data_IF_546222694416
#
_entry.id   IF_546222694416
#
_cell.length_a   1.000
_cell.length_b   1.000
_cell.length_c   1.000
_cell.angle_alpha   90.00
_cell.angle_beta   90.00
_cell.angle_gamma   90.00
#
_symmetry.space_group_name_H-M   'P 1'
#
loop_
_entity.id
_entity.type
_entity.pdbx_description
1 polymer ?
#
# COMPACT_ATOMS: atom_id res chain seq x y z
N UNK A 1 -4.60 -35.18 4.98
CA UNK A 1 -3.98 -35.91 4.08
C UNK A 1 -3.46 -34.46 2.94
N UNK A 2 -2.04 -34.38 2.93
CA UNK A 2 -0.87 -33.48 2.88
C UNK A 2 -0.81 -33.84 1.50
N UNK A 3 0.16 -32.68 1.07
CA UNK A 3 0.65 -32.72 -0.19
C UNK A 3 1.23 -31.72 -0.57
N UNK A 4 2.46 -31.59 -0.16
CA UNK A 4 3.36 -30.67 -0.31
C UNK A 4 4.50 -31.13 -1.48
N UNK A 5 4.63 -29.70 -2.14
CA UNK A 5 6.43 -29.62 -2.67
C UNK A 5 6.46 -28.39 -2.92
N UNK A 6 8.10 -27.67 -2.23
CA UNK A 6 9.47 -27.68 -2.36
C UNK A 6 9.48 -26.42 -3.42
N UNK A 7 10.39 -25.52 -3.41
CA UNK A 7 11.39 -25.07 -2.54
C UNK A 7 12.37 -24.36 -3.05
N UNK A 8 13.37 -24.24 -2.35
CA UNK A 8 14.64 -23.19 -2.51
C UNK A 8 14.75 -21.77 -3.11
N UNK A 9 15.76 -21.10 -2.00
CA UNK A 9 17.25 -20.80 -1.70
C UNK A 9 17.24 -19.83 -2.52
N UNK A 10 17.97 -18.44 -2.98
CA UNK A 10 18.50 -17.98 -1.78
C UNK A 10 19.50 -16.89 -2.61
N UNK A 11 19.58 -15.91 -1.74
CA UNK A 11 21.06 -15.58 -1.96
C UNK A 11 20.98 -13.69 -1.54
N UNK A 12 21.42 -13.29 -0.54
CA UNK A 12 21.85 -11.85 -0.54
C UNK A 12 22.56 -11.33 -1.22
N UNK A 13 22.45 -10.11 -0.94
CA UNK A 13 24.03 -9.29 -1.52
C UNK A 13 23.67 -7.89 -0.79
N UNK A 14 24.23 -7.64 -0.26
CA UNK A 14 24.42 -6.18 0.94
C UNK A 14 24.73 -5.67 -0.80
N UNK A 15 24.29 -4.32 -0.80
CA UNK A 15 25.14 -2.66 -1.28
C UNK A 15 24.58 -1.98 -0.57
N UNK A 16 25.14 -1.25 -0.01
CA UNK A 16 25.20 0.09 0.85
C UNK A 16 25.62 0.97 -1.09
N UNK A 17 24.84 1.98 -1.02
CA UNK A 17 25.17 3.10 -1.99
C UNK A 17 24.78 4.38 -1.24
N UNK A 18 24.79 5.01 -0.30
CA UNK A 18 24.62 6.92 -0.24
C UNK A 18 25.56 7.09 -1.31
N UNK A 19 24.76 7.77 -2.18
CA UNK A 19 25.36 9.64 -2.30
C UNK A 19 24.29 9.55 -3.72
N UNK A 20 23.77 10.88 -3.02
CA UNK A 20 23.21 12.36 -4.61
C UNK A 20 23.41 11.92 -5.66
N UNK A 21 22.32 11.58 -6.65
CA UNK A 21 22.68 12.02 -7.87
C UNK A 21 21.04 12.45 -8.54
N UNK A 22 20.61 13.56 -8.52
CA UNK A 22 19.84 13.99 -9.64
C UNK A 22 19.32 13.43 -10.91
N UNK A 23 18.10 12.30 -11.07
CA UNK A 23 17.42 12.02 -12.57
C UNK A 23 15.74 12.47 -12.16
N UNK A 24 15.55 13.53 -12.40
CA UNK A 24 14.06 14.14 -12.99
C UNK A 24 13.88 13.52 -13.90
N UNK A 25 12.52 12.49 -14.09
CA UNK A 25 11.49 12.03 -15.01
C UNK A 25 11.61 10.44 -14.40
N UNK A 26 10.56 10.23 -13.72
CA UNK A 26 9.67 9.54 -14.65
C UNK A 26 7.70 9.56 -14.48
N UNK A 27 7.57 10.74 -14.51
CA UNK A 27 5.88 11.37 -14.55
C UNK A 27 5.62 10.50 -15.57
N UNK A 28 5.25 8.75 -15.36
CA UNK A 28 4.32 8.23 -16.73
C UNK A 28 3.22 9.14 -17.03
N UNK A 29 3.04 9.80 -17.38
CA UNK A 29 1.91 10.69 -18.26
C UNK A 29 1.57 9.62 -19.19
N UNK A 30 0.32 9.13 -18.87
CA UNK A 30 -0.52 8.55 -20.09
C UNK A 30 -0.81 9.71 -21.35
N UNK A 31 -0.55 9.23 -22.35
CA UNK A 31 -0.54 10.44 -23.23
C UNK A 31 -2.10 10.48 -23.73
N UNK A 32 -2.51 11.90 -23.47
CA UNK A 32 -3.63 12.52 -23.59
C UNK A 32 -3.30 12.99 -24.89
N UNK A 33 -4.36 12.01 -25.45
CA UNK A 33 -4.55 11.78 -27.17
C UNK A 33 -5.98 12.98 -26.75
N UNK A 34 -5.42 14.22 -26.88
CA UNK A 34 -6.13 15.18 -26.79
C UNK A 34 -5.38 16.62 -27.48
N UNK A 35 -5.15 16.46 -29.01
CA UNK A 35 -4.51 16.99 -29.78
C UNK A 35 -5.55 18.89 -29.98
N UNK A 36 -4.91 19.93 -29.96
CA UNK A 36 -5.34 20.91 -29.98
C UNK A 36 -6.35 21.28 -31.16
N UNK A 37 -8.07 21.24 -30.78
CA UNK A 37 -9.02 21.36 -31.56
C UNK A 37 -10.06 21.27 -30.75
N UNK A 38 -10.24 22.77 -30.49
CA UNK A 38 -11.64 23.18 -29.84
C UNK A 38 -12.96 22.56 -30.69
N UNK A 39 -12.92 21.32 -30.17
CA UNK A 39 -14.15 20.53 -30.86
C UNK A 39 -15.42 20.86 -29.61
N UNK A 40 -15.95 21.99 -29.55
CA UNK A 40 -17.37 22.42 -28.55
C UNK A 40 -17.54 20.61 -28.39
N UNK A 41 -17.90 20.72 -26.88
CA UNK A 41 -18.28 19.41 -26.60
C UNK A 41 -19.83 18.85 -26.91
N UNK A 42 -20.30 18.06 -27.03
CA UNK A 42 -21.50 17.70 -27.69
C UNK A 42 -22.69 18.59 -26.89
N UNK A 43 -22.85 18.98 -25.47
CA UNK A 43 -23.81 19.74 -24.89
C UNK A 43 -23.63 21.17 -25.61
N UNK A 44 -22.64 21.75 -25.40
CA UNK A 44 -22.31 23.36 -25.90
C UNK A 44 -22.38 23.51 -27.76
N UNK A 45 -22.27 22.11 -28.44
CA UNK A 45 -22.96 22.20 -30.15
C UNK A 45 -24.45 22.18 -29.77
N UNK A 46 -25.09 21.37 -28.84
CA UNK A 46 -26.64 21.14 -28.89
C UNK A 46 -26.89 22.43 -28.40
N UNK A 47 -26.82 23.13 -27.39
CA UNK A 47 -26.91 24.39 -26.71
C UNK A 47 -26.85 25.61 -27.65
N UNK A 48 -25.72 25.73 -28.28
CA UNK A 48 -25.51 26.43 -29.61
C UNK A 48 -26.44 26.36 -30.91
N UNK A 49 -27.00 25.24 -31.22
CA UNK A 49 -28.27 25.23 -32.26
C UNK A 49 -29.68 25.61 -31.75
N UNK A 50 -29.74 25.30 -30.18
CA UNK A 50 -30.68 25.63 -29.47
C UNK A 50 -30.98 27.42 -29.58
N UNK A 51 -30.05 27.99 -29.13
CA UNK A 51 -29.64 29.18 -29.84
C UNK A 51 -29.95 30.07 -30.35
N UNK A 52 -29.32 29.47 -31.65
CA UNK A 52 -29.47 30.05 -32.88
C UNK A 52 -30.68 29.38 -33.69
N UNK A 53 -31.58 28.68 -32.96
CA UNK A 53 -32.73 28.27 -33.43
C UNK A 53 -33.70 28.97 -33.25
N UNK A 54 -33.49 29.62 -31.63
CA UNK A 54 -34.53 30.89 -31.48
C UNK A 54 -34.35 32.02 -31.71
N UNK A 55 -33.25 32.79 -31.62
CA UNK A 55 -33.12 33.51 -32.49
C UNK A 55 -33.37 34.19 -33.92
N UNK A 56 -33.31 32.67 -34.73
CA UNK A 56 -33.78 32.98 -36.21
C UNK A 56 -35.01 32.38 -36.47
N UNK A 57 -36.09 32.07 -35.03
CA UNK A 57 -37.07 31.77 -35.24
C UNK A 57 -38.02 33.52 -35.65
N UNK A 58 -38.15 33.45 -36.90
CA UNK A 58 -39.09 34.79 -37.24
C UNK A 58 -40.68 34.74 -36.74
N UNK A 59 -41.55 33.50 -36.57
CA UNK A 59 -42.30 33.50 -35.64
C UNK A 59 -42.93 34.16 -34.08
N UNK A 60 -41.60 33.86 -33.56
CA UNK A 60 -41.22 34.83 -31.94
C UNK A 60 -41.12 36.19 -32.05
N UNK A 61 -41.88 36.35 -31.14
CA UNK A 61 -41.44 37.79 -30.79
C UNK A 61 -40.49 38.43 -30.43
N UNK A 62 -39.95 39.20 -30.01
CA UNK A 62 -38.28 40.01 -29.20
C UNK A 62 -38.61 39.34 -27.65
N UNK A 63 -40.21 39.46 -27.24
CA UNK A 63 -40.15 39.47 -25.86
C UNK A 63 -40.34 37.99 -25.58
N UNK A 64 -40.73 37.02 -26.11
CA UNK A 64 -40.82 35.83 -26.26
C UNK A 64 -39.34 34.87 -25.92
N UNK A 65 -38.67 36.28 -27.10
CA UNK A 65 -37.01 35.18 -27.21
C UNK A 65 -35.96 35.72 -25.88
N UNK A 66 -36.11 37.00 -25.74
CA UNK A 66 -35.78 37.27 -24.28
C UNK A 66 -36.09 36.55 -23.24
N UNK A 67 -37.89 35.65 -22.47
CA UNK A 67 -38.14 35.31 -22.35
C UNK A 67 -37.91 33.50 -21.95
N UNK A 68 -37.44 33.08 -22.91
CA UNK A 68 -36.81 32.03 -23.62
C UNK A 68 -35.31 32.01 -22.93
N UNK A 69 -34.91 32.80 -23.07
CA UNK A 69 -33.19 33.47 -22.54
C UNK A 69 -32.93 33.18 -21.24
N UNK A 70 -33.68 34.04 -20.63
CA UNK A 70 -34.02 33.78 -19.03
C UNK A 70 -34.13 32.53 -18.53
N UNK A 71 -35.58 32.00 -18.90
CA UNK A 71 -35.84 30.57 -18.99
C UNK A 71 -34.03 29.50 -19.15
N UNK A 72 -33.52 29.77 -20.12
CA UNK A 72 -32.55 28.98 -19.75
C UNK A 72 -31.35 29.09 -19.35
N UNK A 73 -30.47 30.38 -19.01
CA UNK A 73 -29.85 30.93 -17.85
C UNK A 73 -30.40 30.43 -16.64
N UNK A 74 -31.23 30.40 -16.25
CA UNK A 74 -32.01 29.32 -14.78
C UNK A 74 -32.10 28.24 -14.66
N UNK A 75 -32.06 27.40 -15.63
CA UNK A 75 -31.68 26.16 -16.38
C UNK A 75 -30.32 25.62 -16.20
N UNK A 76 -29.38 26.23 -16.54
CA UNK A 76 -28.28 26.05 -16.96
C UNK A 76 -27.25 26.46 -15.28
N UNK A 77 -27.62 27.62 -14.44
CA UNK A 77 -27.53 27.75 -12.88
C UNK A 77 -27.93 26.31 -12.39
N UNK A 78 -29.12 26.27 -12.32
CA UNK A 78 -29.65 24.76 -11.39
C UNK A 78 -28.74 23.96 -11.91
N UNK A 79 -28.28 23.91 -13.42
CA UNK A 79 -26.91 21.91 -13.66
C UNK A 79 -26.50 22.79 -12.84
N UNK A 80 -25.53 23.90 -13.06
CA UNK A 80 -24.20 24.10 -12.47
C UNK A 80 -24.12 23.86 -10.55
N UNK A 81 -24.98 24.29 -10.09
CA UNK A 81 -25.43 24.03 -8.62
C UNK A 81 -25.37 22.42 -8.02
N UNK A 82 -26.54 21.83 -8.94
CA UNK A 82 -26.21 20.42 -8.77
C UNK A 82 -25.05 20.24 -8.91
N UNK A 83 -24.21 20.06 -9.79
CA UNK A 83 -22.71 19.30 -10.40
C UNK A 83 -21.65 19.84 -8.93
N UNK A 84 -22.24 21.10 -8.33
CA UNK A 84 -21.39 21.34 -7.68
C UNK A 84 -21.48 20.43 -6.11
N UNK A 85 -22.98 19.92 -5.92
CA UNK A 85 -23.63 19.53 -4.67
C UNK A 85 -23.16 17.92 -4.94
N UNK A 86 -23.22 17.54 -6.08
CA UNK A 86 -22.70 15.98 -6.07
C UNK A 86 -21.15 16.14 -5.99
N UNK A 87 -20.42 17.01 -6.73
CA UNK A 87 -18.59 16.92 -6.21
C UNK A 87 -18.89 17.30 -4.90
N UNK A 88 -19.26 17.87 -4.26
CA UNK A 88 -19.22 18.43 -2.67
C UNK A 88 -19.22 16.66 -2.17
N UNK A 89 -20.52 16.26 -2.32
CA UNK A 89 -20.57 14.65 -1.58
C UNK A 89 -19.58 13.56 -2.12
N UNK A 90 -19.06 13.46 -3.52
CA UNK A 90 -18.18 12.61 -3.96
C UNK A 90 -16.32 13.41 -2.75
N UNK A 91 -16.64 14.66 -2.63
CA UNK A 91 -14.97 14.72 -2.07
C UNK A 91 -15.28 14.42 -0.08
N UNK A 92 -16.50 14.50 -0.10
CA UNK A 92 -17.09 13.95 1.29
C UNK A 92 -16.64 12.25 1.46
N UNK A 93 -17.17 11.26 0.40
CA UNK A 93 -16.65 10.11 0.43
C UNK A 93 -15.32 10.25 -0.05
N UNK A 94 -14.05 10.80 -0.66
CA UNK A 94 -12.95 10.83 -0.67
C UNK A 94 -12.09 11.19 0.43
N UNK A 95 -12.35 12.18 1.47
CA UNK A 95 -12.18 11.94 2.62
C UNK A 95 -12.39 11.14 3.89
N UNK A 96 -13.30 10.62 3.80
CA UNK A 96 -13.88 9.09 4.42
C UNK A 96 -12.73 8.24 4.00
N UNK A 97 -12.51 7.88 2.78
CA UNK A 97 -11.73 6.75 2.33
C UNK A 97 -10.51 7.38 2.51
N UNK A 98 -9.58 8.38 2.37
CA UNK A 98 -8.41 8.43 2.99
C UNK A 98 -8.17 8.52 4.78
N UNK A 99 -8.88 8.73 5.74
CA UNK A 99 -9.18 8.78 6.72
C UNK A 99 -9.24 7.10 7.09
N UNK A 100 -10.16 6.34 6.33
CA UNK A 100 -10.08 4.94 6.78
C UNK A 100 -8.75 4.07 5.94
N UNK A 101 -8.02 4.42 4.69
CA UNK A 101 -6.92 4.29 4.36
C UNK A 101 -5.78 4.62 5.45
N UNK A 102 -5.88 5.80 5.54
CA UNK A 102 -4.42 6.38 6.77
C UNK A 102 -4.12 5.48 7.67
N UNK A 103 -5.79 5.14 8.29
CA UNK A 103 -5.75 4.62 9.47
C UNK A 103 -4.91 2.68 9.56
N UNK A 104 -5.87 2.04 8.62
CA UNK A 104 -5.22 0.71 8.00
C UNK A 104 -3.91 0.66 8.11
N UNK A 105 -3.24 1.46 7.10
CA UNK A 105 -1.87 1.69 6.66
C UNK A 105 -0.94 1.72 8.27
N UNK A 106 -1.39 2.79 9.36
CA UNK A 106 -0.54 2.39 10.28
C UNK A 106 -0.96 1.64 11.30
N UNK A 107 -2.41 0.62 11.07
CA UNK A 107 -2.23 -0.69 11.53
C UNK A 107 -1.73 -1.48 11.25
N UNK A 108 -1.63 -1.85 10.04
CA UNK A 108 -0.67 -2.73 9.09
C UNK A 108 0.77 -2.75 9.56
N UNK A 109 1.49 -1.32 9.75
CA UNK A 109 2.89 -1.07 10.07
C UNK A 109 2.76 -1.14 11.41
N UNK A 110 1.90 -1.43 12.59
CA UNK A 110 2.46 -1.45 13.95
C UNK A 110 1.81 -3.36 13.95
N UNK A 111 1.37 -3.60 13.18
CA UNK A 111 1.46 -5.06 12.92
C UNK A 111 2.46 -5.75 12.45
N UNK A 112 3.51 -4.85 11.58
CA UNK A 112 4.46 -5.83 11.23
C UNK A 112 5.77 -5.48 12.00
N UNK A 113 5.69 -4.45 13.29
CA UNK A 113 6.77 -3.77 13.89
C UNK A 113 6.67 -5.17 15.29
N UNK A 114 5.33 -5.45 15.56
CA UNK A 114 4.53 -6.31 16.56
C UNK A 114 5.44 -7.51 15.84
N UNK A 115 5.01 -8.27 14.80
CA UNK A 115 5.61 -9.55 13.90
C UNK A 115 6.95 -9.34 14.55
N UNK A 116 7.78 -8.69 13.48
CA UNK A 116 9.48 -8.65 13.98
C UNK A 116 9.85 -8.41 15.16
N UNK A 117 8.84 -7.79 16.62
CA UNK A 117 9.31 -8.27 17.94
C UNK A 117 9.58 -9.36 18.29
N UNK A 118 8.43 -10.57 17.73
CA UNK A 118 8.10 -11.56 18.14
C UNK A 118 9.24 -12.28 17.57
N UNK A 119 9.57 -12.25 16.52
CA UNK A 119 10.48 -12.72 15.59
C UNK A 119 11.73 -12.49 16.37
N UNK A 120 12.36 -11.68 16.72
CA UNK A 120 13.14 -11.41 17.51
C UNK A 120 13.55 -12.01 18.79
N UNK A 121 12.10 -12.12 19.39
CA UNK A 121 12.38 -12.68 20.80
C UNK A 121 12.47 -14.23 20.87
N UNK A 122 11.59 -15.02 19.49
CA UNK A 122 11.61 -16.36 19.06
C UNK A 122 13.34 -16.20 19.07
N UNK A 123 13.79 -15.57 17.87
CA UNK A 123 15.34 -16.11 17.80
C UNK A 123 16.20 -15.75 18.79
N UNK A 124 16.03 -14.73 20.35
CA UNK A 124 16.38 -14.49 21.59
C UNK A 124 16.40 -15.96 22.23
N UNK A 125 14.90 -16.26 22.43
CA UNK A 125 14.63 -17.76 22.58
C UNK A 125 15.55 -18.38 22.20
N UNK A 126 15.60 -18.56 20.66
CA UNK A 126 15.94 -20.26 20.60
C UNK A 126 17.64 -20.33 21.09
N UNK A 127 18.42 -19.20 20.48
CA UNK A 127 19.87 -18.75 21.20
C UNK A 127 20.19 -19.07 22.70
N UNK A 128 19.27 -18.86 23.74
CA UNK A 128 19.36 -19.28 24.86
C UNK A 128 18.99 -20.77 25.23
N UNK A 129 18.14 -21.28 23.82
CA UNK A 129 17.97 -23.07 24.14
C UNK A 129 19.34 -23.61 23.95
N UNK A 130 19.71 -23.25 22.73
CA UNK A 130 21.24 -23.75 21.88
C UNK A 130 22.22 -23.59 23.25
N UNK A 131 22.17 -22.60 23.66
CA UNK A 131 23.38 -21.68 24.74
C UNK A 131 23.25 -23.22 26.13
N UNK A 132 22.29 -23.31 26.52
CA UNK A 132 21.52 -24.62 27.37
C UNK A 132 22.06 -25.47 27.18
N UNK A 133 21.72 -26.34 25.94
CA UNK A 133 22.26 -27.54 25.21
C UNK A 133 23.68 -27.75 25.25
N UNK A 134 24.25 -26.79 24.76
CA UNK A 134 25.70 -26.99 24.94
C UNK A 134 26.43 -26.94 26.58
N UNK A 135 25.63 -26.42 27.04
CA UNK A 135 25.59 -26.54 28.86
C UNK A 135 25.71 -27.88 29.40
N UNK A 136 24.61 -28.04 28.98
CA UNK A 136 24.67 -29.64 28.85
C UNK A 136 25.34 -30.62 28.52
N UNK A 137 25.53 -30.89 27.73
CA UNK A 137 27.18 -31.53 27.51
C UNK A 137 28.09 -31.56 27.45
N UNK A 138 28.32 -30.06 27.59
CA UNK A 138 30.04 -30.08 28.24
C UNK A 138 30.17 -30.93 29.70
N UNK A 139 28.61 -30.39 30.58
CA UNK A 139 28.77 -31.35 32.37
C UNK A 139 28.75 -32.43 31.93
N UNK A 140 27.45 -33.25 31.09
CA UNK A 140 27.50 -34.50 30.63
C UNK A 140 29.41 -35.07 30.12
N UNK A 141 29.65 -34.22 29.87
CA UNK A 141 31.29 -35.09 29.24
C UNK A 141 32.18 -34.75 30.40
N UNK A 142 32.41 -34.08 30.70
CA UNK A 142 33.24 -34.10 32.20
C UNK A 142 32.90 -34.97 33.14
N UNK A 143 31.09 -35.35 33.54
CA UNK A 143 31.16 -36.23 34.10
C UNK A 143 31.45 -37.89 33.88
N UNK A 144 31.84 -37.87 32.56
CA UNK A 144 32.04 -39.19 32.13
C UNK A 144 33.37 -39.50 32.08
N UNK A 145 34.14 -38.07 31.78
CA UNK A 145 35.67 -38.45 31.90
C UNK A 145 36.01 -38.37 34.07
N UNK A 146 35.17 -38.11 34.49
CA UNK A 146 35.57 -38.15 36.46
C UNK A 146 35.20 -40.00 36.32
N UNK A 147 34.10 -40.08 35.64
CA UNK A 147 33.44 -41.34 35.78
C UNK A 147 35.00 -42.65 35.63
N UNK A 148 34.53 -42.24 33.70
CA UNK A 148 36.08 -43.47 33.46
C UNK A 148 37.43 -42.79 34.31
N UNK A 149 38.07 -41.66 34.44
CA UNK A 149 39.23 -41.86 35.60
C UNK A 149 39.13 -42.61 37.11
N UNK A 150 37.52 -42.47 37.37
CA UNK A 150 37.64 -43.35 39.15
C UNK A 150 37.61 -44.98 38.62
N UNK A 151 37.30 -45.42 37.55
CA UNK A 151 37.17 -46.99 36.92
C UNK A 151 38.26 -47.27 36.87
N UNK A 152 39.25 -46.64 36.52
CA UNK A 152 40.75 -46.93 36.19
C UNK A 152 41.51 -47.04 37.46
N UNK A 153 41.23 -46.09 38.76
CA UNK A 153 42.10 -46.42 39.98
C UNK A 153 41.33 -47.49 40.87
N UNK A 154 41.46 -48.57 40.95
CA UNK A 154 41.55 -49.44 42.05
C UNK A 154 42.48 -50.56 41.44
N UNK A 155 42.56 -51.55 42.46
CA UNK A 155 44.00 -51.37 42.74
C UNK A 155 44.98 -52.63 43.07
N UNK A 156 46.34 -52.90 42.90
CA UNK A 156 47.38 -53.71 42.42
C UNK A 156 47.94 -54.10 43.85
N UNK A 157 47.32 -54.42 44.51
CA UNK A 157 47.53 -55.50 45.83
C UNK A 157 47.67 -56.84 45.49
N UNK A 158 49.01 -57.29 45.21
CA UNK A 158 49.00 -58.69 45.00
C UNK A 158 50.91 -58.99 45.80
N UNK A 159 50.88 -59.50 46.83
CA UNK A 159 51.39 -60.31 47.50
C UNK A 159 53.16 -60.95 47.40
N UNK A 160 54.23 -60.98 48.15
CA UNK A 160 54.97 -60.98 48.05
C UNK A 160 56.22 -60.67 49.00
#
# INVERSE_FOLDING_TARGET
MDGHTRGQNGHGHGHGHEDDEDDEKSSRKRPRKGGLGMSSSPLMQQLNSEVVNVIQDGSKTAWEKKQWMKMRLLQLEEQQVNYQYQAFELEKQRLKWVKFSSKKERDMERAKLENERRRLENERMLLLVRQKEVELVDQHHHQAQQHSSNKRGDPSSITG
#
